data_IF_419656239753
#
_entry.id   IF_419656239753
#
_cell.length_a   1.000
_cell.length_b   1.000
_cell.length_c   1.000
_cell.angle_alpha   90.00
_cell.angle_beta   90.00
_cell.angle_gamma   90.00
#
_symmetry.space_group_name_H-M   'P 1'
#
loop_
_entity.id
_entity.type
_entity.pdbx_description
1 polymer ?
#
# COMPACT_ATOMS: atom_id res chain seq x y z
N UNK A 1 50.71 -17.17 15.95
CA UNK A 1 50.92 -15.58 15.94
C UNK A 1 49.13 -15.19 15.81
N UNK A 2 48.39 -15.06 16.72
CA UNK A 2 46.53 -14.79 16.69
C UNK A 2 47.00 -13.07 16.38
N UNK A 3 46.82 -12.41 15.45
CA UNK A 3 46.88 -11.43 14.97
C UNK A 3 46.22 -10.42 15.71
N UNK A 4 46.33 -9.93 16.49
CA UNK A 4 45.34 -8.93 17.42
C UNK A 4 44.38 -8.15 16.38
N UNK A 5 42.98 -7.91 16.71
CA UNK A 5 42.17 -7.23 15.93
C UNK A 5 41.80 -6.17 17.11
N UNK A 6 41.69 -5.00 16.12
CA UNK A 6 41.59 -3.65 16.89
C UNK A 6 39.95 -3.67 16.38
N UNK A 7 39.95 -3.08 17.47
CA UNK A 7 37.74 -3.63 17.61
C UNK A 7 37.42 -1.54 17.42
N UNK A 8 36.38 -1.60 16.59
CA UNK A 8 35.59 0.02 16.88
C UNK A 8 34.29 -0.62 17.70
N UNK A 9 34.02 -0.10 18.79
CA UNK A 9 32.78 -0.53 19.28
C UNK A 9 31.95 1.04 19.48
N UNK A 10 30.95 0.48 19.28
CA UNK A 10 29.80 1.45 19.46
C UNK A 10 28.67 1.11 20.57
N UNK A 11 28.34 1.43 21.67
CA UNK A 11 27.50 1.24 22.16
C UNK A 11 26.40 2.37 22.09
N UNK A 12 24.91 1.71 22.23
CA UNK A 12 24.09 2.81 21.98
C UNK A 12 23.11 2.65 23.27
N UNK A 13 22.57 4.10 23.60
CA UNK A 13 21.34 4.37 24.60
C UNK A 13 19.89 3.09 24.50
N UNK A 14 20.21 2.26 23.42
CA UNK A 14 18.97 1.48 23.34
C UNK A 14 19.28 -0.05 23.31
N UNK A 15 20.28 -0.12 24.49
CA UNK A 15 20.96 -1.58 24.80
C UNK A 15 21.84 -2.01 23.59
N UNK A 16 21.72 -2.13 22.27
CA UNK A 16 22.64 -1.87 20.88
C UNK A 16 23.66 -1.77 20.84
N UNK A 17 25.00 -2.54 20.46
CA UNK A 17 25.93 -2.30 20.33
C UNK A 17 26.37 -3.13 19.03
N UNK A 18 27.30 -2.39 17.95
CA UNK A 18 27.80 -2.42 17.14
C UNK A 18 29.37 -2.88 17.01
N UNK A 19 29.85 -4.09 16.79
CA UNK A 19 31.43 -3.74 16.52
C UNK A 19 31.67 -4.19 15.04
N UNK A 20 32.86 -3.23 14.98
CA UNK A 20 33.14 -3.68 13.45
C UNK A 20 34.69 -3.70 13.60
N UNK A 21 35.11 -5.16 13.04
CA UNK A 21 36.34 -5.44 13.18
C UNK A 21 37.10 -5.31 12.25
N UNK A 22 38.47 -3.91 12.04
CA UNK A 22 39.07 -3.52 11.51
C UNK A 22 40.53 -4.14 11.49
N UNK A 23 41.41 -4.25 10.30
CA UNK A 23 42.34 -4.87 9.83
C UNK A 23 43.22 -4.12 9.40
N UNK A 24 44.21 -3.59 9.71
CA UNK A 24 45.40 -2.74 9.16
C UNK A 24 44.50 -1.48 8.44
N UNK A 25 43.86 -1.13 9.23
CA UNK A 25 42.75 0.32 8.34
C UNK A 25 44.01 1.57 8.85
N UNK A 26 43.35 2.70 7.51
CA UNK A 26 44.27 3.54 7.25
C UNK A 26 43.76 4.68 8.34
N UNK A 27 43.93 5.77 8.96
CA UNK A 27 43.14 7.11 10.03
C UNK A 27 42.08 6.82 9.40
N UNK A 28 42.21 7.30 7.87
CA UNK A 28 40.77 7.59 7.10
C UNK A 28 39.59 7.24 7.48
N UNK A 29 40.02 5.29 7.16
CA UNK A 29 38.83 4.58 6.69
C UNK A 29 38.51 4.60 8.78
N UNK A 30 39.15 4.51 9.56
CA UNK A 30 38.60 4.63 11.06
C UNK A 30 37.25 5.70 10.93
N UNK A 31 37.90 7.35 10.70
CA UNK A 31 37.25 8.13 10.85
C UNK A 31 35.89 8.26 10.19
N UNK A 32 36.07 7.36 8.97
CA UNK A 32 33.92 6.63 8.41
C UNK A 32 33.72 5.86 8.91
N UNK A 33 34.20 5.16 9.63
CA UNK A 33 33.33 4.13 10.54
C UNK A 33 33.09 4.63 11.74
N UNK A 34 33.58 5.22 12.63
CA UNK A 34 33.78 6.45 13.81
C UNK A 34 32.50 7.47 13.32
N UNK A 35 32.25 7.97 12.37
CA UNK A 35 31.69 9.11 12.02
C UNK A 35 30.10 7.94 11.45
N UNK A 36 30.20 7.07 11.07
CA UNK A 36 29.18 6.43 10.24
C UNK A 36 28.45 5.96 11.82
N UNK A 37 29.17 5.29 12.66
CA UNK A 37 28.50 4.96 14.11
C UNK A 37 28.23 5.84 15.02
N UNK A 38 28.81 6.90 15.01
CA UNK A 38 27.94 8.52 15.71
C UNK A 38 26.53 8.59 15.16
N UNK A 39 26.52 8.57 13.58
CA UNK A 39 25.54 8.94 13.11
C UNK A 39 24.21 7.97 12.85
N UNK A 40 24.64 6.82 13.41
CA UNK A 40 23.73 6.07 13.49
C UNK A 40 22.36 5.54 15.01
N UNK A 41 21.17 5.52 14.81
CA UNK A 41 20.68 5.39 15.99
C UNK A 41 21.19 3.81 16.70
N UNK A 42 21.48 3.01 16.06
CA UNK A 42 21.83 1.63 16.84
C UNK A 42 20.58 0.70 16.60
N UNK A 43 19.42 0.83 15.37
CA UNK A 43 19.02 0.42 15.20
C UNK A 43 18.98 -0.72 14.24
N UNK A 44 18.73 -2.36 13.92
CA UNK A 44 19.47 -3.35 12.93
C UNK A 44 19.35 -2.54 11.87
N UNK A 45 19.98 -3.19 10.71
CA UNK A 45 20.45 -2.93 9.48
C UNK A 45 19.35 -3.92 9.12
N UNK A 46 17.90 -3.47 8.72
CA UNK A 46 17.14 -4.45 8.12
C UNK A 46 16.52 -3.60 6.42
N UNK A 47 15.91 -4.58 5.88
CA UNK A 47 15.16 -4.49 4.42
C UNK A 47 13.87 -3.66 5.36
N UNK A 48 13.85 -2.26 5.47
CA UNK A 48 12.02 -1.83 5.23
C UNK A 48 11.47 -1.51 3.83
N UNK A 49 10.01 -2.28 4.58
CA UNK A 49 8.90 -2.32 3.26
C UNK A 49 8.41 -0.95 3.23
N UNK A 50 8.62 -0.02 3.96
CA UNK A 50 8.11 1.92 4.45
C UNK A 50 9.62 2.32 4.70
N UNK A 51 9.48 3.24 3.95
CA UNK A 51 10.70 4.57 3.90
C UNK A 51 10.43 5.42 5.26
N UNK A 52 8.91 5.58 5.41
CA UNK A 52 8.19 6.62 5.76
C UNK A 52 7.15 6.53 6.78
N UNK A 53 6.82 6.52 8.23
CA UNK A 53 5.86 5.72 8.95
C UNK A 53 5.52 7.25 9.90
N UNK A 54 4.17 7.42 10.37
CA UNK A 54 3.76 8.18 11.02
C UNK A 54 2.87 7.19 12.01
N UNK A 55 2.70 7.34 13.32
CA UNK A 55 1.68 6.73 14.10
C UNK A 55 0.34 7.02 14.07
N UNK A 56 0.26 8.11 13.53
CA UNK A 56 -1.25 9.13 13.00
C UNK A 56 -1.36 9.77 11.79
N UNK A 57 -1.55 8.78 10.73
CA UNK A 57 -1.45 8.93 9.26
C UNK A 57 -2.53 9.67 8.77
N UNK A 58 -3.93 9.48 9.32
CA UNK A 58 -5.34 9.94 8.92
C UNK A 58 -5.68 10.93 9.83
N UNK A 59 -6.43 12.27 9.46
CA UNK A 59 -6.97 13.34 10.17
C UNK A 59 -8.68 13.36 10.42
N UNK A 60 -8.88 12.85 9.52
CA UNK A 60 -10.15 12.58 9.57
C UNK A 60 -10.65 11.41 10.23
N UNK A 61 -9.87 10.25 9.94
CA UNK A 61 -10.43 8.77 10.76
C UNK A 61 -9.97 7.64 9.20
N UNK A 62 -10.02 7.08 9.64
CA UNK A 62 -9.23 5.65 8.37
C UNK A 62 -10.50 5.43 7.92
N UNK A 63 -10.56 4.97 6.44
CA UNK A 63 -11.38 4.31 5.98
C UNK A 63 -11.89 2.94 6.54
N UNK A 64 -13.19 2.73 6.57
CA UNK A 64 -13.78 1.69 6.81
C UNK A 64 -14.81 1.12 5.64
N UNK A 65 -15.73 -0.22 5.79
CA UNK A 65 -16.20 -0.53 4.99
C UNK A 65 -18.05 0.23 5.27
N UNK A 66 -18.11 0.83 6.38
CA UNK A 66 -19.40 1.48 6.88
C UNK A 66 -19.25 3.03 6.58
N UNK A 67 -17.85 3.97 5.99
CA UNK A 67 -17.92 5.11 6.31
C UNK A 67 -18.75 5.77 5.09
N UNK A 68 -19.37 4.95 3.92
CA UNK A 68 -20.52 5.14 2.87
C UNK A 68 -21.55 4.64 3.29
N UNK A 69 -22.11 3.93 4.20
CA UNK A 69 -23.31 3.12 4.02
C UNK A 69 -24.60 4.46 4.25
N UNK A 70 -25.38 4.24 3.05
CA UNK A 70 -27.16 5.32 3.46
C UNK A 70 -27.17 5.04 4.75
N UNK A 71 -27.75 6.44 4.76
CA UNK A 71 -28.14 6.98 6.20
C UNK A 71 -29.31 6.80 6.55
N UNK A 72 -30.13 5.77 5.57
CA UNK A 72 -31.56 5.32 5.55
C UNK A 72 -31.63 4.22 6.48
N UNK A 73 -30.40 3.52 6.90
CA UNK A 73 -30.33 2.30 7.31
C UNK A 73 -30.59 2.94 8.94
N UNK A 74 -30.09 3.85 9.27
CA UNK A 74 -29.94 4.34 10.93
C UNK A 74 -31.97 4.90 11.26
N UNK A 75 -32.57 4.72 10.15
CA UNK A 75 -33.95 4.96 10.31
C UNK A 75 -34.92 4.03 10.37
N UNK A 76 -34.41 3.42 9.58
CA UNK A 76 -35.15 2.11 9.08
C UNK A 76 -35.81 0.95 10.46
N UNK A 77 -37.21 0.78 10.44
CA UNK A 77 -36.78 -0.52 11.48
C UNK A 77 -37.17 -1.59 10.83
N UNK A 78 -35.75 -3.15 11.40
CA UNK A 78 -35.76 -4.18 11.00
C UNK A 78 -36.80 -5.14 11.11
N UNK A 79 -37.22 -6.04 10.47
CA UNK A 79 -36.69 -6.36 8.82
C UNK A 79 -37.64 -5.19 8.10
N UNK A 80 -36.55 -4.55 6.85
CA UNK A 80 -37.09 -3.81 5.99
C UNK A 80 -37.19 -4.57 4.66
N UNK A 81 -38.52 -4.88 3.95
CA UNK A 81 -38.92 -5.59 3.42
C UNK A 81 -38.25 -5.10 1.80
N UNK A 82 -37.71 -3.15 1.58
CA UNK A 82 -36.95 -3.28 0.69
C UNK A 82 -35.60 -3.33 0.30
N UNK A 83 -34.84 -3.63 2.14
CA UNK A 83 -33.70 -4.08 1.97
C UNK A 83 -33.34 -5.35 1.37
N UNK A 84 -34.22 -6.19 2.05
CA UNK A 84 -34.42 -7.81 1.09
C UNK A 84 -34.63 -7.82 -0.03
N UNK A 85 -35.19 -7.00 -0.60
CA UNK A 85 -35.25 -7.59 -2.38
C UNK A 85 -34.12 -7.98 -2.77
N UNK A 86 -33.63 -9.04 -3.66
CA UNK A 86 -33.12 -9.96 -4.56
C UNK A 86 -32.64 -9.00 -5.74
N UNK A 87 -31.78 -8.21 -5.91
CA UNK A 87 -30.89 -7.95 -6.68
C UNK A 87 -30.51 -8.87 -7.67
N UNK A 88 -31.10 -8.60 -9.03
CA UNK A 88 -30.76 -9.40 -9.88
C UNK A 88 -29.39 -8.90 -10.51
N UNK A 89 -28.81 -10.37 -10.39
CA UNK A 89 -27.06 -10.12 -10.95
C UNK A 89 -27.38 -9.24 -12.32
N UNK A 90 -26.79 -8.03 -12.64
CA UNK A 90 -26.44 -7.37 -13.34
C UNK A 90 -25.69 -8.02 -14.40
N UNK A 91 -26.07 -7.75 -15.72
CA UNK A 91 -25.29 -8.60 -16.64
C UNK A 91 -23.93 -8.16 -16.40
N UNK A 92 -23.20 -9.48 -16.74
CA UNK A 92 -21.93 -9.86 -17.19
C UNK A 92 -21.03 -9.07 -17.93
N UNK A 93 -19.81 -8.49 -17.70
CA UNK A 93 -19.23 -7.38 -18.61
C UNK A 93 -19.10 -8.11 -19.92
N UNK A 94 -18.81 -9.53 -20.41
CA UNK A 94 -18.97 -10.03 -21.16
C UNK A 94 -20.37 -9.41 -22.32
N UNK A 95 -21.57 -9.58 -21.40
CA UNK A 95 -22.86 -9.90 -21.85
C UNK A 95 -23.12 -8.81 -22.54
N UNK A 96 -22.72 -7.45 -21.64
CA UNK A 96 -22.42 -6.17 -21.63
C UNK A 96 -22.36 -5.90 -23.30
N UNK A 97 -21.16 -6.43 -23.30
CA UNK A 97 -20.06 -5.75 -24.61
C UNK A 97 -21.06 -6.39 -25.76
N UNK A 98 -21.06 -8.16 -25.30
CA UNK A 98 -22.00 -8.49 -26.46
C UNK A 98 -23.64 -7.92 -27.22
N UNK A 99 -24.15 -7.15 -25.98
CA UNK A 99 -24.95 -6.32 -26.37
C UNK A 99 -25.04 -5.04 -26.71
N UNK A 100 -24.06 -4.41 -26.24
CA UNK A 100 -23.51 -2.84 -27.20
C UNK A 100 -23.32 -3.34 -28.56
N UNK A 101 -22.33 -4.38 -29.01
CA UNK A 101 -22.17 -4.54 -30.26
C UNK A 101 -23.28 -4.79 -30.99
N UNK A 102 -24.11 -5.77 -30.73
CA UNK A 102 -25.50 -5.85 -31.31
C UNK A 102 -26.62 -5.02 -31.51
N UNK A 103 -26.55 -3.73 -30.41
CA UNK A 103 -27.03 -2.42 -30.43
C UNK A 103 -26.31 -1.73 -31.64
N UNK A 104 -25.24 -1.81 -31.57
CA UNK A 104 -24.29 -1.25 -32.70
C UNK A 104 -24.40 -1.62 -34.31
N UNK A 105 -24.84 -2.79 -34.28
CA UNK A 105 -24.62 -3.10 -35.75
C UNK A 105 -26.29 -3.12 -36.17
N UNK A 106 -27.60 -3.27 -35.20
CA UNK A 106 -29.11 -2.93 -35.49
C UNK A 106 -29.04 -1.39 -35.63
N UNK A 107 -28.25 -0.13 -35.29
CA UNK A 107 -28.50 0.96 -35.61
C UNK A 107 -27.58 0.97 -37.20
N UNK A 108 -26.46 0.36 -37.84
CA UNK A 108 -26.37 0.57 -38.81
C UNK A 108 -27.01 0.36 -39.83
N UNK A 109 -27.98 -0.66 -39.58
CA UNK A 109 -28.88 -1.19 -40.43
C UNK A 109 -29.92 -0.59 -40.46
N UNK A 110 -30.65 0.10 -39.58
CA UNK A 110 -31.48 1.04 -39.49
C UNK A 110 -31.29 2.37 -40.53
N UNK A 111 -29.35 2.85 -40.22
CA UNK A 111 -29.31 3.67 -40.76
C UNK A 111 -29.39 3.74 -42.51
N UNK A 112 -28.92 2.40 -42.84
CA UNK A 112 -29.23 2.27 -44.14
C UNK A 112 -30.40 2.18 -44.60
N UNK A 113 -31.30 1.69 -43.95
CA UNK A 113 -33.19 1.60 -44.31
C UNK A 113 -33.94 3.22 -44.39
N UNK A 114 -33.15 3.96 -43.99
CA UNK A 114 -33.71 5.27 -44.09
C UNK A 114 -33.11 6.09 -44.80
N UNK A 115 -31.65 5.55 -45.75
CA UNK A 115 -30.94 6.41 -46.61
C UNK A 115 -31.56 5.86 -48.01
N UNK A 116 -32.64 4.63 -48.27
CA UNK A 116 -33.17 4.22 -49.26
C UNK A 116 -34.64 5.05 -49.67
N UNK A 117 -35.38 5.77 -49.12
CA UNK A 117 -36.33 6.06 -49.16
C UNK A 117 -36.36 7.59 -49.66
#
# INVERSE_FOLDING_TARGET
MFKGYNLVTAPFPNCHGEVEPHFDSCRLEVNKWVNYLRTRSGFPIVKFEEMQHTESPSIQGFWNPFLNTPTAFNVAEFPDDEAGIYQADKLSATEMVLKMAEDCRQQDLKNVVVTEG
#
